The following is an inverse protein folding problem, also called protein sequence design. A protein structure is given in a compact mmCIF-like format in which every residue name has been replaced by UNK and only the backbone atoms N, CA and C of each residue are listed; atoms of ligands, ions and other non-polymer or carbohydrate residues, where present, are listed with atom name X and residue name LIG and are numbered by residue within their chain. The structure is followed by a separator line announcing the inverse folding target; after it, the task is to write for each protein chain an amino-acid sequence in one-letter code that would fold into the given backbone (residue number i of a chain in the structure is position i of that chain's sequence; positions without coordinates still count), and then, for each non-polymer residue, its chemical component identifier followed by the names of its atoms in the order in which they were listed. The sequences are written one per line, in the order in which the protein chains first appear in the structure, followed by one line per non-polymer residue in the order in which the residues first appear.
data_IF_648404414713
#
_entry.id   IF_648404414713
#
_cell.length_a   1.000
_cell.length_b   1.000
_cell.length_c   1.000
_cell.angle_alpha   90.00
_cell.angle_beta   90.00
_cell.angle_gamma   90.00
#
_symmetry.space_group_name_H-M   'P 1'
#
loop_
_entity.id
_entity.type
_entity.pdbx_description
1 polymer ?
#
# COMPACT_ATOMS: atom_id res chain seq x y z
N UNK A 1 19.83 -21.22 51.18
CA UNK A 1 21.18 -20.74 50.22
C UNK A 1 20.49 -21.17 48.52
N UNK A 2 20.63 -22.31 48.86
CA UNK A 2 20.00 -23.05 47.33
C UNK A 2 19.03 -22.53 46.70
N UNK A 3 17.71 -22.22 47.08
CA UNK A 3 16.28 -21.88 46.88
C UNK A 3 16.86 -20.73 45.96
N UNK A 4 17.34 -19.58 46.82
CA UNK A 4 18.09 -17.92 46.18
C UNK A 4 18.60 -17.96 44.92
N UNK A 5 19.09 -19.32 44.73
CA UNK A 5 19.78 -18.90 43.51
C UNK A 5 19.29 -19.93 42.32
N UNK A 6 18.74 -20.67 42.44
CA UNK A 6 18.05 -21.19 41.58
C UNK A 6 16.86 -20.08 41.01
N UNK A 7 16.10 -19.19 42.03
CA UNK A 7 15.23 -18.19 41.41
C UNK A 7 15.84 -17.14 40.76
N UNK A 8 16.83 -16.93 41.10
CA UNK A 8 17.87 -15.99 40.72
C UNK A 8 17.83 -16.48 38.57
N UNK A 9 18.52 -17.54 38.65
CA UNK A 9 18.31 -18.42 37.42
C UNK A 9 17.49 -18.60 36.56
N UNK A 10 16.78 -18.44 36.70
CA UNK A 10 15.50 -18.50 36.23
C UNK A 10 14.77 -17.05 35.71
N UNK A 11 14.62 -16.00 36.36
CA UNK A 11 14.82 -14.79 36.16
C UNK A 11 15.85 -14.01 34.97
N UNK A 12 17.18 -14.59 34.80
CA UNK A 12 18.01 -14.52 34.13
C UNK A 12 17.47 -15.14 33.02
N UNK A 13 17.29 -16.29 33.00
CA UNK A 13 16.90 -17.06 31.73
C UNK A 13 15.54 -16.73 31.17
N UNK A 14 14.73 -15.93 31.93
CA UNK A 14 13.37 -15.12 31.58
C UNK A 14 13.74 -13.74 30.54
N UNK A 15 14.38 -13.32 31.18
CA UNK A 15 15.06 -12.02 30.31
C UNK A 15 15.90 -12.30 29.32
N UNK A 16 16.89 -13.46 29.18
CA UNK A 16 17.52 -13.82 27.99
C UNK A 16 16.80 -14.30 27.24
N UNK A 17 15.40 -14.90 27.20
CA UNK A 17 14.64 -15.40 26.33
C UNK A 17 13.46 -13.91 25.54
N UNK A 18 13.42 -13.27 26.42
CA UNK A 18 12.64 -12.09 26.25
C UNK A 18 13.42 -11.45 25.28
N UNK A 19 15.13 -11.11 25.45
CA UNK A 19 16.07 -10.33 24.48
C UNK A 19 15.87 -10.94 23.18
N UNK A 20 16.19 -12.26 23.55
CA UNK A 20 16.11 -12.75 22.09
C UNK A 20 15.11 -13.00 21.41
N UNK A 21 14.19 -13.02 21.99
CA UNK A 21 12.96 -13.22 20.87
C UNK A 21 12.34 -11.54 20.74
N UNK A 22 13.53 -10.73 21.28
CA UNK A 22 12.29 -8.71 20.64
C UNK A 22 13.71 -8.59 19.75
N UNK A 23 14.72 -9.19 19.69
CA UNK A 23 16.17 -9.09 18.49
C UNK A 23 15.85 -10.05 17.42
N UNK A 24 15.14 -10.93 17.57
CA UNK A 24 14.50 -11.58 16.21
C UNK A 24 13.74 -11.29 15.38
N UNK A 25 12.66 -10.41 16.24
CA UNK A 25 11.47 -10.43 15.57
C UNK A 25 11.98 -9.17 14.51
N UNK A 26 12.35 -8.40 14.53
CA UNK A 26 13.33 -7.17 13.65
C UNK A 26 13.80 -7.52 13.06
N UNK A 27 14.54 -8.51 12.28
CA UNK A 27 14.70 -8.59 10.62
C UNK A 27 13.31 -8.90 9.98
N UNK A 28 13.16 -7.82 9.22
CA UNK A 28 12.61 -7.81 8.55
C UNK A 28 13.55 -7.92 7.09
N UNK A 29 13.54 -8.22 5.90
CA UNK A 29 14.98 -8.45 4.98
C UNK A 29 14.49 -7.12 4.42
N UNK A 30 15.43 -5.86 4.17
CA UNK A 30 14.52 -4.76 3.24
C UNK A 30 14.40 -5.77 1.65
N UNK A 31 13.68 -4.80 1.02
CA UNK A 31 12.84 -5.50 0.21
C UNK A 31 14.44 -5.57 -1.07
N UNK A 32 14.84 -6.47 -1.66
CA UNK A 32 16.32 -6.46 -2.41
C UNK A 32 15.94 -5.78 -3.02
N UNK A 33 17.03 -5.11 -4.11
CA UNK A 33 16.87 -4.33 -4.89
C UNK A 33 17.47 -4.96 -5.94
N UNK A 34 17.58 -6.35 -6.19
CA UNK A 34 18.08 -7.44 -7.35
C UNK A 34 16.98 -7.69 -8.47
N UNK A 35 15.90 -7.35 -8.08
CA UNK A 35 14.88 -7.75 -8.87
C UNK A 35 14.82 -6.50 -10.25
N UNK A 36 16.32 -6.38 -11.21
CA UNK A 36 16.42 -5.68 -12.23
C UNK A 36 17.07 -6.83 -13.60
N UNK A 37 16.13 -6.91 -14.31
CA UNK A 37 16.06 -7.89 -15.37
C UNK A 37 15.67 -8.96 -15.37
N UNK A 38 14.53 -8.99 -15.45
CA UNK A 38 13.28 -9.46 -16.26
C UNK A 38 12.32 -8.48 -16.53
N UNK A 39 12.45 -7.63 -17.34
CA UNK A 39 11.56 -6.49 -17.79
C UNK A 39 10.19 -7.92 -18.68
N UNK A 40 9.32 -8.09 -18.36
CA UNK A 40 8.90 -9.06 -19.46
C UNK A 40 8.49 -8.21 -20.70
N UNK A 41 8.78 -9.07 -20.82
CA UNK A 41 9.08 -8.61 -22.91
C UNK A 41 7.50 -8.08 -23.51
N UNK A 42 6.61 -7.21 -23.24
CA UNK A 42 5.37 -6.76 -23.49
C UNK A 42 5.18 -7.21 -24.92
N UNK A 43 4.46 -8.24 -25.35
CA UNK A 43 4.04 -8.12 -26.60
C UNK A 43 3.26 -7.08 -26.97
N UNK A 44 3.05 -6.52 -28.42
CA UNK A 44 2.76 -5.56 -29.37
C UNK A 44 1.11 -5.06 -29.05
N UNK A 45 0.77 -5.07 -27.78
CA UNK A 45 -0.46 -4.08 -27.22
C UNK A 45 0.18 -3.41 -25.34
N UNK A 46 0.64 -2.91 -25.70
CA UNK A 46 1.62 -1.55 -24.87
C UNK A 46 0.69 -1.42 -23.71
N UNK A 47 -0.88 -1.51 -23.62
CA UNK A 47 -1.72 -1.80 -22.43
C UNK A 47 -2.17 -2.54 -21.83
N UNK A 48 -2.28 -3.91 -22.17
CA UNK A 48 -2.69 -5.04 -22.22
C UNK A 48 -1.47 -5.86 -20.59
N UNK A 49 -2.33 -6.47 -19.85
CA UNK A 49 -1.95 -6.94 -18.28
C UNK A 49 -2.94 -8.02 -18.57
N UNK A 50 -2.17 -9.47 -18.23
CA UNK A 50 -2.52 -10.40 -18.20
C UNK A 50 -2.62 -11.31 -16.49
N UNK A 51 -3.76 -11.30 -16.32
CA UNK A 51 -3.63 -11.63 -14.61
C UNK A 51 -4.66 -12.21 -14.49
N UNK A 52 -4.57 -13.85 -13.39
CA UNK A 52 -5.66 -14.89 -13.42
C UNK A 52 -6.68 -15.21 -14.55
N UNK A 53 -5.68 -15.58 -16.26
CA UNK A 53 -6.42 -15.37 -17.23
C UNK A 53 -7.15 -14.33 -17.22
N UNK A 54 -7.23 -13.27 -16.88
CA UNK A 54 -8.18 -11.95 -17.45
C UNK A 54 -6.80 -11.04 -18.02
N UNK A 55 -7.19 -10.19 -19.11
CA UNK A 55 -6.51 -9.64 -19.38
C UNK A 55 -7.19 -8.20 -19.38
N UNK A 56 -6.40 -6.89 -18.31
CA UNK A 56 -6.76 -5.73 -17.98
C UNK A 56 -5.74 -5.29 -18.86
N UNK A 57 -6.60 -3.49 -19.23
CA UNK A 57 -6.08 -2.19 -19.76
C UNK A 57 -5.50 -1.92 -18.61
N UNK A 58 -4.16 -1.75 -18.66
CA UNK A 58 -3.16 -0.84 -17.26
C UNK A 58 -2.53 0.25 -18.06
N UNK A 59 -3.24 1.26 -19.27
CA UNK A 59 -2.88 2.67 -19.76
C UNK A 59 -4.03 3.31 -18.72
N UNK A 60 -3.83 4.52 -18.76
CA UNK A 60 -4.77 5.74 -18.50
C UNK A 60 -5.07 5.75 -19.90
N UNK A 61 -6.11 6.07 -19.49
CA UNK A 61 -6.59 7.10 -21.61
C UNK A 61 -7.52 7.95 -20.81
N UNK A 62 -7.26 9.48 -21.68
CA UNK A 62 -7.30 10.53 -21.59
C UNK A 62 -8.60 10.43 -21.83
N UNK A 63 -9.70 11.09 -21.04
CA UNK A 63 -11.39 11.24 -20.85
C UNK A 63 -12.01 11.80 -22.18
N UNK A 64 -10.97 12.67 -22.64
CA UNK A 64 -11.60 13.95 -24.00
C UNK A 64 -11.22 12.71 -24.64
N UNK A 65 -9.90 12.18 -24.60
CA UNK A 65 -9.32 11.32 -26.34
C UNK A 65 -8.90 10.60 -26.03
N UNK A 66 -9.74 9.07 -26.06
CA UNK A 66 -9.31 7.60 -25.47
C UNK A 66 -8.28 7.26 -26.28
N UNK A 67 -7.56 7.86 -27.43
CA UNK A 67 -6.29 7.60 -28.28
C UNK A 67 -4.96 7.93 -27.39
N UNK A 68 -5.06 9.05 -26.79
CA UNK A 68 -4.07 9.76 -26.02
C UNK A 68 -4.21 8.39 -24.55
N UNK A 69 -2.78 8.20 -24.26
CA UNK A 69 -2.30 7.02 -23.73
C UNK A 69 -1.60 7.79 -22.26
N UNK A 70 -1.62 7.60 -21.06
CA UNK A 70 -0.45 7.70 -20.27
C UNK A 70 0.16 6.84 -19.86
N UNK A 71 1.29 7.11 -19.07
CA UNK A 71 2.53 6.16 -18.51
C UNK A 71 1.34 4.70 -18.42
N UNK A 72 1.79 3.78 -18.88
CA UNK A 72 1.64 2.29 -18.63
C UNK A 72 1.57 2.07 -17.43
N UNK A 73 1.02 1.71 -16.59
CA UNK A 73 0.67 0.76 -15.36
C UNK A 73 1.70 -0.55 -15.13
N UNK A 74 2.67 -1.02 -14.27
CA UNK A 74 3.44 -2.44 -14.12
C UNK A 74 2.35 -2.87 -14.00
N UNK A 75 2.33 -4.60 -14.27
CA UNK A 75 1.81 -5.26 -14.64
C UNK A 75 2.12 -6.49 -13.28
N UNK A 76 3.25 -6.23 -12.79
CA UNK A 76 3.65 -6.72 -11.13
C UNK A 76 2.93 -6.32 -10.36
N UNK A 77 2.04 -5.10 -10.31
CA UNK A 77 1.11 -4.78 -9.03
C UNK A 77 -0.24 -5.33 -8.94
N UNK A 78 -0.69 -5.62 -10.07
CA UNK A 78 -2.27 -6.92 -10.47
C UNK A 78 -2.66 -7.04 -9.13
N UNK A 79 -1.93 -7.92 -8.42
CA UNK A 79 -2.29 -8.45 -7.18
C UNK A 79 -2.30 -7.77 -6.01
N UNK A 80 -1.88 -6.62 -6.15
CA UNK A 80 -2.20 -5.89 -5.08
C UNK A 80 -3.77 -4.51 -5.48
N UNK A 81 -3.73 -4.74 -6.84
CA UNK A 81 -4.99 -3.78 -7.34
C UNK A 81 -6.27 -4.77 -6.89
N UNK A 82 -5.55 -6.04 -7.02
CA UNK A 82 -6.88 -7.41 -6.70
C UNK A 82 -7.79 -7.06 -5.15
N UNK A 83 -6.35 -6.87 -4.51
CA UNK A 83 -6.42 -6.92 -2.87
C UNK A 83 -7.35 -5.51 -2.90
N UNK A 84 -7.50 -4.99 -3.31
CA UNK A 84 -7.92 -3.56 -3.42
C UNK A 84 -9.68 -3.33 -3.86
N UNK A 85 -9.68 -4.53 -4.81
CA UNK A 85 -10.66 -4.50 -5.66
C UNK A 85 -10.73 -3.58 -6.67
N UNK A 86 -9.66 -2.99 -7.05
CA UNK A 86 -9.00 -1.92 -8.06
C UNK A 86 -9.50 -2.69 -9.01
N UNK A 87 -9.15 -3.66 -9.84
CA UNK A 87 -9.04 -4.73 -11.07
C UNK A 87 -10.17 -4.16 -11.78
N UNK A 88 -11.73 -4.08 -11.10
CA UNK A 88 -12.52 -3.85 -11.81
C UNK A 88 -12.73 -2.61 -12.16
N UNK A 89 -13.23 -1.70 -13.56
CA UNK A 89 -13.78 -0.60 -13.29
C UNK A 89 -14.84 -0.34 -12.94
N UNK A 90 -16.03 -1.01 -12.61
CA UNK A 90 -17.22 -0.80 -11.82
C UNK A 90 -17.33 0.11 -10.42
N UNK A 91 -16.30 0.75 -10.07
CA UNK A 91 -16.09 1.86 -9.17
C UNK A 91 -16.23 3.45 -10.07
N UNK A 92 -15.69 3.43 -11.16
CA UNK A 92 -15.88 4.44 -11.76
C UNK A 92 -17.35 5.38 -11.65
N UNK A 93 -17.25 6.32 -11.02
CA UNK A 93 -18.74 7.09 -10.71
C UNK A 93 -18.59 8.25 -11.89
N UNK A 94 -19.67 7.84 -12.51
CA UNK A 94 -19.91 9.30 -13.57
C UNK A 94 -20.56 10.26 -13.36
N UNK A 95 -19.96 10.97 -12.79
CA UNK A 95 -20.20 12.53 -12.98
C UNK A 95 -21.52 13.06 -13.42
N UNK A 96 -21.78 12.29 -14.80
CA UNK A 96 -22.43 12.95 -15.83
C UNK A 96 -23.91 12.89 -15.30
N UNK A 97 -24.13 11.71 -14.71
CA UNK A 97 -25.56 11.11 -14.70
C UNK A 97 -25.89 10.75 -12.92
N UNK A 98 -24.95 11.31 -11.55
CA UNK A 98 -25.17 11.25 -10.47
C UNK A 98 -24.31 11.97 -10.00
N UNK A 99 -25.64 12.56 -8.46
CA UNK A 99 -25.18 13.37 -7.54
C UNK A 99 -23.38 12.28 -6.67
N UNK A 100 -22.93 13.61 -6.79
CA UNK A 100 -21.58 12.55 -5.79
C UNK A 100 -22.15 12.25 -4.49
N UNK A 101 -21.50 10.93 -4.22
CA UNK A 101 -21.94 10.83 -2.58
C UNK A 101 -20.67 11.75 -1.69
N UNK A 102 -21.08 11.94 -0.49
CA UNK A 102 -20.26 12.61 0.62
C UNK A 102 -19.06 12.65 0.47
N UNK A 103 -18.00 13.06 -0.01
CA UNK A 103 -16.34 12.56 0.03
C UNK A 103 -16.17 12.34 1.16
N UNK A 104 -15.56 11.27 1.51
CA UNK A 104 -14.92 10.97 2.86
C UNK A 104 -13.31 11.35 2.67
N UNK A 105 -13.14 12.17 3.48
CA UNK A 105 -12.11 13.15 3.75
C UNK A 105 -10.84 12.13 4.69
N UNK A 106 -9.78 11.19 3.72
CA UNK A 106 -8.84 10.75 4.72
C UNK A 106 -7.74 11.57 4.36
N UNK A 107 -7.36 11.22 5.57
CA UNK A 107 -5.74 12.66 5.70
C UNK A 107 -4.80 11.63 6.57
N UNK A 108 -3.58 11.89 6.39
CA UNK A 108 -2.38 11.17 7.22
C UNK A 108 -1.63 12.62 7.43
N UNK A 109 -0.41 13.14 8.89
CA UNK A 109 0.39 13.28 9.04
C UNK A 109 1.18 12.76 10.06
N UNK A 110 2.17 13.40 9.59
CA UNK A 110 3.50 12.85 10.45
C UNK A 110 3.74 13.16 11.89
N UNK A 111 3.74 13.07 12.73
CA UNK A 111 3.88 13.21 14.07
C UNK A 111 4.82 14.15 14.18
N UNK A 112 5.67 15.03 13.72
CA UNK A 112 6.13 16.15 13.68
C UNK A 112 5.53 17.44 12.87
N UNK A 113 4.11 17.01 12.07
CA UNK A 113 3.67 18.27 11.37
C UNK A 113 2.23 18.07 11.69
N UNK A 114 1.85 17.38 12.95
CA UNK A 114 0.80 17.04 13.65
C UNK A 114 0.02 18.63 13.71
N UNK A 115 0.18 19.72 13.88
CA UNK A 115 -0.27 21.20 14.45
C UNK A 115 -0.65 20.93 12.72
N UNK A 116 -0.16 21.93 11.84
CA UNK A 116 -0.37 22.02 10.72
C UNK A 116 -1.06 21.41 10.26
N UNK A 117 -1.31 19.74 10.33
CA UNK A 117 -2.05 18.65 9.70
C UNK A 117 -3.59 19.49 10.50
N UNK A 118 -3.58 18.88 11.88
CA UNK A 118 -4.63 19.92 12.53
C UNK A 118 -5.66 20.90 12.03
N UNK A 119 -4.06 22.13 11.81
CA UNK A 119 -5.15 23.49 11.20
C UNK A 119 -5.73 22.88 9.87
N UNK A 120 -5.30 22.40 9.09
CA UNK A 120 -5.57 22.33 7.53
C UNK A 120 -6.98 21.22 7.79
N UNK A 121 -7.05 20.50 8.64
CA UNK A 121 -7.94 19.79 8.64
C UNK A 121 -9.48 20.81 9.41
N UNK A 122 -9.47 21.19 10.23
CA UNK A 122 -10.12 22.66 10.86
C UNK A 122 -10.83 23.52 9.60
N UNK A 123 -9.72 23.89 8.75
CA UNK A 123 -10.25 24.97 8.02
C UNK A 123 -11.01 23.88 6.77
N UNK A 124 -10.59 22.79 6.24
CA UNK A 124 -11.49 22.10 5.28
C UNK A 124 -12.78 21.75 6.21
N UNK A 125 -12.94 21.34 7.59
CA UNK A 125 -14.19 21.13 8.08
C UNK A 125 -14.75 22.61 7.71
N UNK A 126 -14.90 23.78 8.28
CA UNK A 126 -15.63 24.45 8.25
C UNK A 126 -16.18 24.77 6.76
N UNK A 127 -15.55 24.97 5.50
CA UNK A 127 -15.96 25.20 4.08
C UNK A 127 -16.97 24.22 3.49
N UNK A 128 -17.31 23.30 4.20
CA UNK A 128 -18.55 21.81 4.18
C UNK A 128 -19.71 21.95 5.11
#
# INVERSE_FOLDING_TARGET
MFTRMSQLMLIICGVLVIFYTFTSNTKIPPPSETALRDEPKGNDDECLCRYNNVSYDFCYHLPQNRSIKGRRFNCRYAPYLESLDLLQSKQLIDLSYQDLPIPAFVTAMSENHFYEGLTLVRYAMRKF
#
